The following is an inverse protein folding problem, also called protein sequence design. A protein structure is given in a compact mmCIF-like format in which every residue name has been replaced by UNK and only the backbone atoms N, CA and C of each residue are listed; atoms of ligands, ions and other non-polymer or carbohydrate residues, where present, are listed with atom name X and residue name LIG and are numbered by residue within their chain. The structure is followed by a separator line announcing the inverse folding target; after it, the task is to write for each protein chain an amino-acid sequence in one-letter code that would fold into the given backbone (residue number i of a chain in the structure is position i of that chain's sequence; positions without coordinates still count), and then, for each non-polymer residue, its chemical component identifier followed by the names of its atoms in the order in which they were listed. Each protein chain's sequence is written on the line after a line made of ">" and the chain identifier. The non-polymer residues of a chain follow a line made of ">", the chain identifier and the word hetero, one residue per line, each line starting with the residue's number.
data_IF_368577580987
#
_entry.id   IF_368577580987
#
_cell.length_a   1.000
_cell.length_b   1.000
_cell.length_c   1.000
_cell.angle_alpha   90.00
_cell.angle_beta   90.00
_cell.angle_gamma   90.00
#
_symmetry.space_group_name_H-M   'P 1'
#
loop_
_entity.id
_entity.type
_entity.pdbx_description
1 polymer ?
#
# COMPACT_ATOMS: atom_id res chain seq x y z
N UNK A 1 12.17 12.50 21.04
CA UNK A 1 12.22 11.45 21.53
C UNK A 1 13.30 10.25 20.43
N UNK A 2 14.15 9.32 21.15
CA UNK A 2 14.61 8.49 20.29
C UNK A 2 13.47 7.06 19.54
N UNK A 3 14.00 6.71 19.10
CA UNK A 3 12.85 5.67 17.99
C UNK A 3 13.34 4.69 18.55
N UNK A 4 12.80 3.94 19.25
CA UNK A 4 12.51 2.88 19.69
C UNK A 4 12.70 1.34 18.79
N UNK A 5 13.20 0.17 18.67
CA UNK A 5 13.22 -0.73 18.16
C UNK A 5 12.23 -1.15 17.82
N UNK A 6 11.95 -1.91 17.10
CA UNK A 6 10.84 -2.92 16.84
C UNK A 6 11.26 -4.49 17.55
N UNK A 7 11.95 -4.85 17.82
CA UNK A 7 12.18 -5.60 19.05
C UNK A 7 12.17 -5.31 20.92
N UNK A 8 12.18 -4.09 20.78
CA UNK A 8 11.78 -3.06 22.20
C UNK A 8 10.58 -3.01 22.22
N UNK A 9 10.08 -2.75 20.90
CA UNK A 9 8.25 -2.46 21.42
C UNK A 9 7.28 -3.63 21.10
N UNK A 10 8.23 -4.76 20.57
CA UNK A 10 7.62 -5.93 20.70
C UNK A 10 7.45 -7.32 22.51
N UNK A 11 8.86 -6.41 23.02
CA UNK A 11 8.69 -6.73 24.44
C UNK A 11 8.40 -5.98 25.10
N UNK A 12 7.89 -4.79 25.31
CA UNK A 12 7.02 -3.89 26.15
C UNK A 12 5.22 -4.05 25.81
N UNK A 13 4.85 -4.68 24.85
CA UNK A 13 3.82 -5.42 24.75
C UNK A 13 3.51 -6.81 25.37
N UNK A 14 4.54 -7.01 25.89
CA UNK A 14 4.72 -8.80 26.59
C UNK A 14 4.38 -10.05 25.64
N UNK A 15 4.60 -9.57 24.54
CA UNK A 15 4.82 -10.68 23.39
C UNK A 15 6.25 -11.48 23.41
N UNK A 16 6.13 -12.79 23.34
CA UNK A 16 6.95 -13.47 22.97
C UNK A 16 7.18 -13.91 21.28
N UNK A 17 8.63 -13.83 20.84
CA UNK A 17 9.11 -13.88 19.82
C UNK A 17 8.26 -15.21 19.25
N UNK A 18 8.13 -16.57 20.15
CA UNK A 18 7.53 -17.85 20.15
C UNK A 18 6.61 -17.44 19.56
N UNK A 19 5.44 -16.51 20.16
CA UNK A 19 3.89 -16.48 20.10
C UNK A 19 4.11 -16.07 18.95
N UNK A 20 4.45 -14.64 18.27
CA UNK A 20 4.80 -14.16 16.90
C UNK A 20 5.34 -15.44 15.76
N UNK A 21 6.08 -16.30 16.21
CA UNK A 21 6.28 -17.16 15.33
C UNK A 21 5.17 -18.36 15.20
N UNK A 22 4.37 -18.57 16.62
CA UNK A 22 3.36 -19.36 16.18
C UNK A 22 2.43 -19.09 15.00
N UNK A 23 1.68 -17.37 16.00
CA UNK A 23 0.82 -17.02 14.98
C UNK A 23 0.93 -16.61 13.35
N UNK A 24 1.94 -16.37 13.14
CA UNK A 24 2.65 -15.56 11.75
C UNK A 24 2.70 -16.96 11.50
N UNK A 25 2.53 -18.51 11.33
CA UNK A 25 2.73 -19.83 11.29
C UNK A 25 4.35 -19.34 10.34
N UNK A 26 5.48 -19.02 10.97
CA UNK A 26 6.69 -19.29 10.62
C UNK A 26 7.91 -19.82 11.24
N UNK A 27 8.91 -20.23 10.80
CA UNK A 27 9.94 -20.44 12.02
C UNK A 27 10.58 -19.04 12.89
N UNK A 28 11.04 -19.60 13.98
CA UNK A 28 11.48 -18.22 15.15
C UNK A 28 12.56 -17.91 14.56
N UNK A 29 13.90 -18.76 14.12
CA UNK A 29 14.83 -17.81 13.03
C UNK A 29 14.46 -16.85 11.81
N UNK A 30 13.31 -17.32 11.31
CA UNK A 30 12.55 -16.26 10.40
C UNK A 30 12.00 -14.97 11.14
N UNK A 31 11.80 -15.15 12.03
CA UNK A 31 10.79 -13.81 12.37
C UNK A 31 12.17 -13.17 13.36
N UNK A 32 13.35 -13.88 13.38
CA UNK A 32 14.10 -12.87 13.99
C UNK A 32 15.04 -12.24 12.71
N UNK A 33 15.50 -12.72 11.65
CA UNK A 33 15.81 -12.50 10.80
C UNK A 33 14.83 -11.30 10.18
N UNK A 34 13.84 -11.56 10.25
CA UNK A 34 12.46 -10.45 9.60
C UNK A 34 12.60 -9.15 10.68
N UNK A 35 12.64 -9.48 11.81
CA UNK A 35 12.71 -8.24 12.61
C UNK A 35 13.97 -7.51 12.58
N UNK A 36 15.01 -8.11 12.15
CA UNK A 36 16.63 -7.49 11.96
C UNK A 36 16.51 -6.88 10.90
N UNK A 37 15.89 -7.09 9.33
CA UNK A 37 15.91 -6.60 8.35
C UNK A 37 14.74 -5.23 8.35
N UNK A 38 13.85 -5.81 9.39
CA UNK A 38 13.13 -3.83 9.69
C UNK A 38 13.56 -3.00 9.96
N UNK A 39 14.27 -3.47 11.01
CA UNK A 39 15.27 -2.20 11.64
C UNK A 39 16.38 -2.03 11.01
N UNK A 40 17.25 -2.72 9.94
CA UNK A 40 18.33 -2.07 9.04
C UNK A 40 17.60 -1.16 7.90
N UNK A 41 16.19 -1.54 7.70
CA UNK A 41 15.96 -0.88 6.48
C UNK A 41 15.58 -1.82 5.43
N UNK A 42 15.86 -2.41 5.38
CA UNK A 42 15.50 -3.94 3.91
C UNK A 42 14.56 -4.33 4.27
N UNK A 43 13.17 -3.72 4.28
CA UNK A 43 11.82 -4.10 4.54
C UNK A 43 11.05 -4.74 3.05
N UNK A 44 12.20 -4.45 2.33
CA UNK A 44 11.45 -4.81 0.57
C UNK A 44 11.84 -6.33 0.91
N UNK A 45 12.57 -7.23 1.78
CA UNK A 45 12.79 -8.21 1.51
C UNK A 45 12.14 -8.91 2.51
N UNK A 46 11.35 -8.57 3.29
CA UNK A 46 10.24 -8.84 4.11
C UNK A 46 8.71 -9.28 3.44
N UNK A 47 8.15 -10.11 3.65
CA UNK A 47 7.02 -11.39 3.65
C UNK A 47 5.87 -9.76 3.76
N UNK A 48 5.01 -9.26 2.69
CA UNK A 48 4.23 -8.34 3.19
C UNK A 48 3.07 -8.22 4.29
N UNK A 49 2.80 -9.43 4.20
CA UNK A 49 1.85 -9.77 5.68
C UNK A 49 2.42 -9.91 7.24
N UNK A 50 4.02 -9.66 6.98
CA UNK A 50 4.49 -9.97 8.00
C UNK A 50 5.34 -8.25 8.58
N UNK A 51 5.44 -7.71 7.02
CA UNK A 51 5.84 -6.45 7.13
C UNK A 51 4.90 -5.55 7.99
N UNK A 52 3.40 -5.85 7.43
CA UNK A 52 2.36 -5.30 7.65
C UNK A 52 2.04 -4.98 9.58
N UNK A 53 2.26 -6.15 9.78
CA UNK A 53 2.02 -6.32 11.28
C UNK A 53 3.42 -5.50 12.09
N UNK A 54 4.61 -5.80 11.51
CA UNK A 54 5.70 -5.17 12.28
C UNK A 54 5.50 -3.61 11.69
N UNK A 55 4.99 -3.35 10.89
CA UNK A 55 4.52 -1.42 11.02
C UNK A 55 2.82 -1.14 11.65
N UNK A 56 2.11 -1.91 12.22
CA UNK A 56 1.25 -1.95 13.02
C UNK A 56 1.72 -1.35 14.49
N UNK A 57 2.93 -2.54 14.21
CA UNK A 57 3.78 -2.34 16.21
C UNK A 57 4.66 -1.00 16.08
N UNK A 58 5.03 -0.89 15.21
CA UNK A 58 5.71 0.21 15.24
C UNK A 58 5.27 1.63 15.29
N UNK A 59 3.91 1.57 14.59
CA UNK A 59 3.44 2.93 14.38
C UNK A 59 2.29 3.49 15.01
N UNK A 60 1.93 2.63 16.30
CA UNK A 60 1.33 2.86 17.03
C UNK A 60 1.87 2.79 18.62
N UNK A 61 1.52 3.84 19.21
CA UNK A 61 2.10 4.24 20.37
C UNK A 61 1.12 3.68 21.69
N UNK A 62 0.36 2.93 21.72
CA UNK A 62 -1.00 3.03 23.01
C UNK A 62 -1.60 1.25 22.67
N UNK A 63 -0.68 0.61 22.14
CA UNK A 63 -1.70 -0.56 21.63
C UNK A 63 -0.88 -1.78 22.98
N UNK A 64 -2.12 -2.59 23.10
CA UNK A 64 -1.40 -3.82 23.85
C UNK A 64 -1.48 -5.24 23.10
N UNK A 65 -1.06 -6.09 23.95
CA UNK A 65 -1.04 -7.27 23.30
C UNK A 65 -2.17 -8.38 22.92
N UNK A 66 -3.18 -7.69 23.17
CA UNK A 66 -4.03 -8.25 22.16
C UNK A 66 -4.60 -7.54 21.12
N UNK A 67 -4.33 -6.47 21.31
CA UNK A 67 -4.56 -5.49 19.42
C UNK A 67 -3.84 -5.93 18.75
N UNK A 68 -2.27 -6.37 19.16
CA UNK A 68 -1.44 -7.18 17.74
C UNK A 68 -1.89 -8.41 17.79
N UNK A 69 -2.51 -8.74 18.65
CA UNK A 69 -2.72 -10.86 18.60
C UNK A 69 -4.19 -10.83 17.60
N UNK A 70 -4.94 -9.64 17.52
CA UNK A 70 -5.99 -9.67 17.15
C UNK A 70 -5.63 -9.29 15.82
N UNK A 71 -4.37 -8.32 15.25
CA UNK A 71 -4.36 -7.75 13.79
C UNK A 71 -3.48 -8.88 13.24
N UNK A 72 -2.76 -9.59 13.87
CA UNK A 72 -1.71 -10.92 13.04
C UNK A 72 -2.91 -11.97 12.99
N UNK A 73 -4.03 -12.07 13.52
CA UNK A 73 -4.84 -13.21 13.40
C UNK A 73 -5.93 -12.45 12.12
N UNK A 74 -6.51 -11.46 11.90
CA UNK A 74 -7.07 -10.74 11.23
C UNK A 74 -6.34 -11.02 9.84
N UNK A 75 -5.05 -10.91 9.90
CA UNK A 75 -4.02 -10.15 8.11
C UNK A 75 -3.07 -11.46 7.99
N UNK A 76 -2.58 -12.38 9.14
CA UNK A 76 -1.86 -13.91 8.58
C UNK A 76 -2.18 -15.10 9.01
N UNK A 77 -3.21 -15.32 10.20
CA UNK A 77 -4.00 -16.32 10.03
C UNK A 77 -5.21 -16.05 9.39
N UNK A 78 -5.02 -17.70 8.89
CA UNK A 78 -6.25 -17.71 7.44
C UNK A 78 -7.66 -17.67 8.63
N UNK A 79 -8.33 -16.79 9.23
CA UNK A 79 -9.83 -16.35 9.46
C UNK A 79 -10.54 -16.05 8.02
N UNK A 80 -10.61 -17.10 7.57
CA UNK A 80 -11.36 -17.35 6.18
C UNK A 80 -12.75 -17.33 6.39
N UNK A 81 -13.49 -16.37 7.75
CA UNK A 81 -14.43 -17.34 8.30
C UNK A 81 -15.35 -15.76 8.85
N UNK A 82 -15.07 -14.75 9.05
CA UNK A 82 -15.50 -13.29 9.42
C UNK A 82 -14.92 -12.21 9.10
N UNK A 83 -14.07 -12.15 8.04
CA UNK A 83 -13.88 -11.51 7.10
C UNK A 83 -14.68 -10.93 6.33
N UNK A 84 -15.35 -9.85 6.17
CA UNK A 84 -16.48 -9.81 5.25
C UNK A 84 -15.82 -9.56 3.58
N UNK A 85 -16.48 -10.11 2.36
CA UNK A 85 -15.93 -10.28 1.34
C UNK A 85 -15.43 -9.06 0.32
N UNK A 86 -16.11 -7.86 1.30
CA UNK A 86 -15.35 -6.57 0.67
C UNK A 86 -14.16 -6.32 1.50
N UNK A 87 -13.85 -6.84 2.39
CA UNK A 87 -12.42 -6.68 3.23
C UNK A 87 -11.15 -7.21 2.78
N UNK A 88 -11.85 -8.51 2.48
CA UNK A 88 -10.93 -9.60 1.58
C UNK A 88 -10.37 -9.57 0.19
N UNK A 89 -11.31 -8.21 -0.65
CA UNK A 89 -10.75 -7.78 -1.92
C UNK A 89 -9.76 -6.47 -1.62
N UNK A 90 -10.03 -6.23 -0.66
CA UNK A 90 -9.81 -4.53 -0.18
C UNK A 90 -8.20 -5.35 0.32
N UNK A 91 -7.53 -6.24 1.20
CA UNK A 91 -6.63 -6.65 1.63
C UNK A 91 -5.71 -7.52 0.82
N UNK A 92 -6.91 -8.10 -0.71
CA UNK A 92 -6.15 -8.67 -1.97
C UNK A 92 -5.51 -7.20 -2.65
N UNK A 93 -6.33 -5.71 -3.08
CA UNK A 93 -5.47 -4.93 -3.46
C UNK A 93 -4.31 -4.21 -2.69
N UNK A 94 -4.26 -4.60 -1.14
CA UNK A 94 -3.32 -3.52 -0.50
C UNK A 94 -2.37 -4.74 -1.09
N UNK A 95 -2.07 -5.96 -0.79
CA UNK A 95 -1.31 -6.40 -1.44
C UNK A 95 -0.57 -6.70 -2.76
N UNK A 96 -1.11 -5.95 -3.59
CA UNK A 96 -0.51 -6.18 -5.13
C UNK A 96 -0.20 -4.26 -5.02
N UNK A 97 -0.42 -3.26 -4.12
CA UNK A 97 0.49 -2.00 -4.27
C UNK A 97 1.80 -2.12 -3.92
N UNK A 98 2.81 -1.06 -4.49
CA UNK A 98 4.49 -1.06 -3.98
C UNK A 98 4.48 -0.36 -2.98
N UNK A 99 3.14 0.96 -2.49
CA UNK A 99 3.38 1.10 -1.06
C UNK A 99 1.70 1.32 -0.67
N UNK A 100 1.63 1.19 0.74
CA UNK A 100 0.27 1.66 1.20
C UNK A 100 -0.26 3.36 0.84
N UNK A 101 -1.42 3.43 0.23
CA UNK A 101 -2.19 4.01 -0.16
C UNK A 101 -3.97 4.09 0.17
N UNK A 102 -4.28 3.92 1.29
CA UNK A 102 -5.68 4.04 1.59
C UNK A 102 -6.77 4.38 0.10
N UNK A 103 -6.53 6.08 -0.03
CA UNK A 103 -7.34 6.70 -1.12
C UNK A 103 -7.21 5.96 -2.53
N UNK A 104 -5.60 5.08 -2.51
CA UNK A 104 -6.15 4.42 -4.07
C UNK A 104 -6.35 2.67 -3.77
N UNK A 105 -6.20 2.68 -2.61
CA UNK A 105 -7.21 1.10 -2.29
C UNK A 105 -8.26 1.33 -2.26
N UNK A 106 -9.11 2.31 -1.91
CA UNK A 106 -10.49 2.46 -2.32
C UNK A 106 -10.97 2.42 -3.33
N UNK A 107 -10.14 3.28 -4.04
CA UNK A 107 -10.36 3.96 -5.76
C UNK A 107 -10.57 2.40 -6.74
N UNK A 108 -9.12 1.22 -6.52
CA UNK A 108 -9.17 0.21 -7.31
C UNK A 108 -10.23 -0.42 -6.25
N UNK A 109 -10.87 -0.31 -5.61
CA UNK A 109 -11.50 -1.50 -5.15
C UNK A 109 -13.14 -0.62 -5.93
N UNK A 110 -13.76 0.76 -6.02
CA UNK A 110 -14.60 1.01 -6.46
C UNK A 110 -14.50 0.81 -7.45
N UNK A 111 -13.55 0.71 -8.86
CA UNK A 111 -13.72 0.35 -9.87
C UNK A 111 -13.28 -0.84 -10.77
N UNK A 112 -12.96 -2.20 -9.56
CA UNK A 112 -13.25 -3.45 -9.93
C UNK A 112 -15.01 -4.18 -9.72
N UNK A 113 -15.80 -3.12 -8.33
CA UNK A 113 -17.22 -3.27 -8.54
C UNK A 113 -18.09 -2.45 -9.51
N UNK A 114 -17.77 -1.44 -9.70
CA UNK A 114 -18.83 -0.72 -10.61
C UNK A 114 -18.06 -0.43 -11.73
N UNK A 115 -19.64 -0.35 -12.71
CA UNK A 115 -18.91 0.52 -13.72
C UNK A 115 -18.75 1.47 -14.59
N UNK A 116 -19.21 2.79 -13.35
CA UNK A 116 -19.39 3.95 -13.75
C UNK A 116 -18.18 4.88 -14.25
N UNK A 117 -16.95 4.21 -13.84
CA UNK A 117 -15.70 4.48 -14.78
C UNK A 117 -15.00 3.61 -15.91
N UNK A 118 -15.67 3.02 -16.02
CA UNK A 118 -15.60 2.59 -17.76
C UNK A 118 -15.12 3.14 -18.94
N UNK A 119 -15.84 4.28 -18.96
CA UNK A 119 -16.10 4.95 -20.26
C UNK A 119 -14.67 5.70 -20.08
N UNK A 120 -14.29 5.82 -19.00
CA UNK A 120 -12.96 7.12 -18.79
C UNK A 120 -11.88 5.93 -18.70
N UNK A 121 -11.71 5.00 -18.58
CA UNK A 121 -10.44 3.83 -18.41
C UNK A 121 -9.34 4.25 -19.72
N UNK A 122 -10.30 4.12 -21.29
CA UNK A 122 -9.20 4.15 -21.83
C UNK A 122 -8.79 5.51 -21.89
N UNK A 123 -9.51 6.92 -21.79
CA UNK A 123 -8.78 7.52 -22.00
C UNK A 123 -8.04 7.92 -20.68
N UNK A 124 -7.98 7.67 -19.67
CA UNK A 124 -6.96 7.67 -18.79
C UNK A 124 -5.61 6.88 -18.98
N UNK A 125 -5.80 5.83 -19.57
CA UNK A 125 -4.82 4.82 -19.96
C UNK A 125 -3.57 5.73 -20.69
N UNK A 126 -4.35 6.12 -22.07
CA UNK A 126 -4.14 6.83 -23.13
C UNK A 126 -3.56 7.93 -22.66
N UNK A 127 -3.81 8.83 -21.33
CA UNK A 127 -3.06 10.27 -21.49
C UNK A 127 -2.35 9.58 -20.42
N UNK A 128 -1.85 8.72 -19.53
CA UNK A 128 -0.64 8.11 -18.55
C UNK A 128 0.51 8.04 -19.83
N UNK A 129 -0.05 6.90 -21.17
CA UNK A 129 0.79 6.67 -21.80
C UNK A 129 1.73 7.68 -22.59
N UNK A 130 1.10 8.92 -23.01
CA UNK A 130 1.65 9.67 -24.02
C UNK A 130 2.07 11.02 -22.66
N UNK A 131 1.76 10.81 -21.50
CA UNK A 131 2.35 11.91 -20.67
C UNK A 131 3.97 11.53 -20.46
N UNK A 132 4.32 10.52 -20.21
CA UNK A 132 5.94 10.35 -20.11
C UNK A 132 6.84 10.71 -21.83
N UNK A 133 6.43 10.71 -22.99
CA UNK A 133 6.82 11.48 -24.21
C UNK A 133 6.52 12.54 -24.79
N UNK A 134 7.88 12.77 -25.62
CA UNK A 134 7.42 14.40 -26.45
C UNK A 134 6.43 13.80 -27.35
N UNK A 135 5.54 14.94 -27.11
CA UNK A 135 3.80 14.56 -27.92
C UNK A 135 3.69 15.74 -28.83
N UNK A 136 2.74 15.53 -29.71
CA UNK A 136 2.14 15.96 -30.67
C UNK A 136 1.37 17.38 -30.07
N UNK A 137 0.94 18.37 -31.29
CA UNK A 137 -0.34 18.98 -31.15
C UNK A 137 -1.27 18.42 -30.41
N UNK A 138 -2.14 17.57 -31.36
CA UNK A 138 -2.92 16.60 -31.19
C UNK A 138 -2.68 15.85 -30.10
N UNK A 139 -2.04 14.93 -29.70
CA UNK A 139 -1.88 14.59 -28.38
C UNK A 139 -1.86 15.43 -26.52
N UNK A 140 -1.39 16.57 -27.33
CA UNK A 140 -1.68 17.55 -26.15
C UNK A 140 -3.39 18.32 -26.15
N UNK A 141 -4.21 18.54 -27.09
CA UNK A 141 -5.05 18.77 -27.31
C UNK A 141 -6.11 17.39 -26.54
N UNK A 142 -5.73 16.29 -27.08
CA UNK A 142 -6.44 14.80 -26.19
C UNK A 142 -6.23 15.25 -24.24
N UNK A 143 -4.93 15.76 -23.95
CA UNK A 143 -4.60 15.51 -22.72
C UNK A 143 -5.05 16.76 -21.85
N UNK A 144 -5.46 17.83 -22.78
CA UNK A 144 -5.57 18.99 -22.17
C UNK A 144 -6.99 19.22 -21.31
N UNK A 145 -7.86 18.28 -21.80
CA UNK A 145 -9.00 18.06 -20.25
C UNK A 145 -8.81 17.36 -19.03
N UNK A 146 -7.83 16.78 -18.92
CA UNK A 146 -6.76 16.37 -17.79
C UNK A 146 -6.36 16.67 -17.02
N UNK A 147 -5.64 17.52 -18.17
CA UNK A 147 -4.60 19.11 -17.70
C UNK A 147 -5.60 19.89 -16.69
N UNK A 148 -6.86 20.29 -17.19
CA UNK A 148 -8.01 21.08 -16.34
C UNK A 148 -8.11 20.52 -15.64
N UNK A 149 -8.30 19.11 -15.38
CA UNK A 149 -9.31 18.71 -14.57
C UNK A 149 -8.34 18.82 -13.55
N UNK A 150 -6.85 18.53 -13.52
CA UNK A 150 -5.80 18.36 -12.52
C UNK A 150 -5.84 20.30 -11.86
N UNK A 151 -5.60 21.01 -12.40
CA UNK A 151 -5.66 22.49 -12.12
C UNK A 151 -6.59 22.74 -11.56
N UNK A 152 -8.28 22.43 -11.78
CA UNK A 152 -9.61 22.69 -10.82
C UNK A 152 -9.23 22.01 -9.52
N UNK A 153 -8.95 21.07 -9.33
CA UNK A 153 -8.17 20.27 -7.97
C UNK A 153 -7.12 20.75 -7.48
N UNK A 154 -6.90 22.52 -7.99
CA UNK A 154 -5.20 22.74 -7.46
C UNK A 154 -3.80 21.80 -7.86
N UNK A 155 -4.06 20.99 -8.45
CA UNK A 155 -2.70 20.03 -8.74
C UNK A 155 -2.02 20.82 -9.74
N UNK A 156 -0.85 20.21 -10.11
CA UNK A 156 -0.47 20.76 -11.39
C UNK A 156 0.26 19.26 -11.98
N UNK A 157 -0.07 18.71 -13.21
CA UNK A 157 0.39 17.76 -14.34
C UNK A 157 1.81 18.23 -14.94
N UNK A 158 3.21 17.58 -15.45
CA UNK A 158 3.74 17.62 -15.95
C UNK A 158 3.64 16.92 -17.26
N UNK A 159 3.29 17.89 -18.23
CA UNK A 159 3.05 17.22 -19.66
C UNK A 159 4.33 18.17 -20.58
N UNK A 160 4.83 17.58 -21.36
CA UNK A 160 5.96 17.44 -22.38
C UNK A 160 5.92 17.92 -23.83
N UNK A 161 5.33 19.03 -23.90
CA UNK A 161 4.93 19.57 -24.74
C UNK A 161 6.22 19.71 -26.12
N UNK A 162 6.15 18.88 -27.35
CA UNK A 162 7.38 19.10 -28.07
C UNK A 162 7.57 20.71 -28.50
N UNK A 163 8.37 21.66 -28.17
CA UNK A 163 8.81 22.82 -28.92
C UNK A 163 8.80 22.81 -30.25
N UNK A 164 7.83 23.55 -31.08
CA UNK A 164 8.12 23.52 -32.15
C UNK A 164 9.20 24.32 -32.52
N UNK A 165 10.31 23.94 -32.86
CA UNK A 165 11.67 24.01 -33.49
C UNK A 165 11.20 24.83 -34.79
N UNK A 166 10.99 26.85 -34.56
CA UNK A 166 10.88 27.68 -35.55
C UNK A 166 12.00 27.62 -36.43
#
# INVERSE_FOLDING_TARGET
>A
MEKKLLREKIKELDIRIMDLAKYMQMSRPTIYKYIEMYETGHRNEIESKVLSVFEYIDNNKNIGKTNVIKFILENISKIEENISETEKRKIQIRNLLKHQNRTKEDFIYLISEDNFFDPILDYLIKCRNIADKKITEEEYEFIKPLEELYKTQGFKIKINKKRSSK
#
